data_IF_256057838138
#
_entry.id   IF_256057838138
#
_cell.length_a   1.000
_cell.length_b   1.000
_cell.length_c   1.000
_cell.angle_alpha   90.00
_cell.angle_beta   90.00
_cell.angle_gamma   90.00
#
_symmetry.space_group_name_H-M   'P 1'
#
loop_
_entity.id
_entity.type
_entity.pdbx_description
1 polymer ?
#
# COMPACT_ATOMS: atom_id res chain seq x y z
N UNK A 1 -17.90 33.76 -11.85
CA UNK A 1 -17.72 33.89 -10.09
C UNK A 1 -17.09 32.45 -9.98
N UNK A 2 -15.36 32.55 -9.44
CA UNK A 2 -14.58 31.17 -9.25
C UNK A 2 -14.92 30.75 -8.28
N UNK A 3 -15.16 29.54 -8.00
CA UNK A 3 -15.16 28.96 -6.92
C UNK A 3 -14.72 28.05 -7.19
N UNK A 4 -13.47 28.03 -6.21
CA UNK A 4 -12.15 27.15 -5.51
C UNK A 4 -13.18 26.09 -4.80
N UNK A 5 -12.32 24.82 -5.57
CA UNK A 5 -12.79 23.70 -4.62
C UNK A 5 -11.28 22.99 -3.63
N UNK A 6 -11.66 22.95 -2.64
CA UNK A 6 -10.41 22.65 -1.45
C UNK A 6 -10.41 21.26 -1.84
N UNK A 7 -9.01 21.02 -1.37
CA UNK A 7 -8.64 20.11 -1.41
C UNK A 7 -8.81 19.30 -0.48
N UNK A 8 -9.11 18.15 0.12
CA UNK A 8 -9.37 18.25 1.53
C UNK A 8 -8.29 17.22 2.16
N UNK A 9 -7.68 18.27 2.81
CA UNK A 9 -6.76 17.74 3.61
C UNK A 9 -7.30 17.46 4.73
N UNK A 10 -7.03 16.07 5.48
CA UNK A 10 -8.44 15.84 6.69
C UNK A 10 -7.58 16.44 7.87
N UNK A 11 -7.86 17.57 8.25
CA UNK A 11 -7.42 17.45 9.99
C UNK A 11 -8.27 17.43 10.72
N UNK A 12 -8.07 16.21 11.19
CA UNK A 12 -8.47 15.81 12.52
C UNK A 12 -8.45 16.86 13.71
N UNK A 13 -9.81 17.48 14.13
CA UNK A 13 -10.22 17.84 15.02
C UNK A 13 -10.32 17.22 16.64
N UNK A 14 -8.59 17.13 17.07
CA UNK A 14 -8.84 17.02 18.96
C UNK A 14 -9.74 17.93 19.26
N UNK A 15 -10.79 17.05 20.15
CA UNK A 15 -11.47 17.66 21.15
C UNK A 15 -10.28 17.41 22.37
N UNK A 16 -9.62 18.06 22.84
CA UNK A 16 -8.98 18.07 24.46
C UNK A 16 -9.87 18.43 25.29
N UNK A 17 -10.50 17.39 26.26
CA UNK A 17 -10.81 18.09 27.67
C UNK A 17 -9.54 18.30 28.79
N UNK A 18 -9.61 19.55 28.53
CA UNK A 18 -9.13 20.48 29.86
C UNK A 18 -9.11 19.32 30.93
N UNK A 19 -8.39 19.63 31.51
CA UNK A 19 -8.02 19.66 33.26
C UNK A 19 -6.64 20.27 33.10
N UNK A 20 -7.32 21.34 34.70
CA UNK A 20 -6.31 22.54 34.75
C UNK A 20 -5.84 22.09 35.89
N UNK A 21 -4.42 22.42 36.47
CA UNK A 21 -3.72 22.46 37.17
C UNK A 21 -2.46 23.24 36.78
N UNK A 22 -1.97 24.53 37.76
CA UNK A 22 -0.94 25.09 37.48
C UNK A 22 0.00 24.54 39.16
N UNK A 23 1.16 24.44 39.01
CA UNK A 23 2.25 25.52 39.80
C UNK A 23 3.62 25.07 39.09
N UNK A 24 4.05 26.49 39.10
CA UNK A 24 6.14 26.93 39.24
C UNK A 24 6.40 26.24 40.00
N UNK A 25 7.83 25.95 39.38
CA UNK A 25 9.03 26.83 39.83
C UNK A 25 10.41 26.50 38.99
N UNK A 26 11.13 27.85 38.94
CA UNK A 26 12.16 27.89 37.73
C UNK A 26 13.29 27.80 39.24
N UNK A 27 14.76 27.22 38.33
CA UNK A 27 15.84 27.56 38.48
C UNK A 27 17.10 27.35 38.17
N UNK A 28 17.83 27.64 36.99
CA UNK A 28 18.93 27.63 36.23
C UNK A 28 20.08 27.06 37.16
N UNK A 29 21.33 26.67 36.22
CA UNK A 29 22.50 27.31 36.81
C UNK A 29 23.65 26.52 35.20
N UNK A 30 24.37 27.49 34.80
CA UNK A 30 25.42 26.99 33.89
C UNK A 30 26.69 26.79 34.47
N UNK A 31 28.35 26.44 34.19
CA UNK A 31 29.08 26.67 33.84
C UNK A 31 29.59 25.71 32.89
N UNK A 32 30.07 25.83 31.65
CA UNK A 32 31.22 26.39 31.72
C UNK A 32 33.10 25.45 31.68
N UNK A 33 33.76 24.85 31.13
CA UNK A 33 34.27 25.36 30.06
C UNK A 33 35.70 24.04 29.72
N UNK A 34 35.92 25.00 28.37
CA UNK A 34 37.31 24.81 27.68
C UNK A 34 38.44 23.82 27.86
N UNK A 35 39.67 23.59 26.82
CA UNK A 35 39.95 23.96 25.80
C UNK A 35 41.21 23.03 25.24
N UNK A 36 41.69 22.89 23.73
CA UNK A 36 42.73 22.81 23.40
C UNK A 36 43.88 21.60 23.87
N UNK A 37 44.62 21.07 23.04
CA UNK A 37 44.86 21.21 21.34
C UNK A 37 45.65 19.95 21.06
N UNK A 38 45.56 19.70 19.52
CA UNK A 38 47.13 18.78 18.51
C UNK A 38 47.62 18.13 19.27
N UNK A 39 48.08 16.81 18.56
CA UNK A 39 48.75 16.88 17.34
C UNK A 39 48.95 15.52 16.35
N UNK A 40 49.16 16.00 15.21
CA UNK A 40 49.30 15.05 13.82
C UNK A 40 50.39 13.97 13.96
N UNK A 41 49.75 12.50 13.14
CA UNK A 41 50.88 12.52 11.79
C UNK A 41 50.68 10.84 11.51
N UNK A 42 49.85 10.63 10.55
CA UNK A 42 49.75 9.95 9.65
C UNK A 42 50.58 8.31 9.72
N UNK A 43 49.70 7.23 8.54
CA UNK A 43 49.67 6.25 8.44
C UNK A 43 50.10 5.02 8.86
N UNK A 44 48.84 4.01 8.73
CA UNK A 44 48.76 3.19 7.75
C UNK A 44 47.98 2.34 8.10
N UNK A 45 47.34 1.96 6.87
CA UNK A 45 46.17 0.97 6.23
C UNK A 45 46.14 -0.24 6.68
N UNK A 46 44.95 -0.72 7.00
CA UNK A 46 44.27 -2.21 7.42
C UNK A 46 44.22 -2.14 9.01
N UNK A 47 43.11 -1.96 9.06
CA UNK A 47 42.52 -2.62 10.38
C UNK A 47 40.42 -2.50 9.98
N UNK A 48 39.92 -3.01 9.10
CA UNK A 48 38.25 -3.08 9.53
C UNK A 48 38.05 -3.35 11.06
N UNK A 49 38.10 -2.43 11.99
CA UNK A 49 37.54 -2.51 13.28
C UNK A 49 35.99 -2.50 13.30
N UNK A 50 35.20 -3.59 13.73
CA UNK A 50 34.11 -3.15 13.73
C UNK A 50 34.52 -2.54 15.49
N UNK A 51 33.84 -1.48 15.32
CA UNK A 51 33.18 -0.68 17.09
C UNK A 51 31.89 -1.36 16.97
N UNK A 52 32.06 -2.30 17.88
CA UNK A 52 30.89 -2.64 18.46
C UNK A 52 31.27 -1.47 19.72
N UNK A 53 30.51 -0.61 19.61
CA UNK A 53 30.01 0.50 20.53
C UNK A 53 28.73 -0.66 21.33
N UNK A 54 28.64 -0.97 22.52
CA UNK A 54 27.56 -1.37 23.33
C UNK A 54 26.39 -0.44 23.22
N UNK A 55 25.47 0.32 22.57
CA UNK A 55 24.76 1.26 22.66
C UNK A 55 23.13 0.15 22.79
N UNK A 56 22.76 0.24 23.62
CA UNK A 56 21.47 -0.67 24.23
C UNK A 56 19.94 -0.07 23.10
N UNK A 57 20.35 0.27 22.21
CA UNK A 57 19.44 1.45 21.15
C UNK A 57 18.32 0.04 20.44
N UNK A 58 17.17 -0.24 20.93
CA UNK A 58 16.12 -1.32 20.53
C UNK A 58 15.37 -0.88 18.90
N UNK A 59 16.09 0.48 18.52
CA UNK A 59 16.00 1.22 17.35
C UNK A 59 16.13 -0.09 15.98
N UNK A 60 15.41 0.01 15.19
CA UNK A 60 15.45 -1.33 14.27
C UNK A 60 15.09 -0.58 12.69
N UNK A 61 16.05 0.28 11.91
CA UNK A 61 15.39 0.56 10.42
C UNK A 61 15.63 -0.98 9.00
N UNK A 62 14.74 -0.49 8.34
CA UNK A 62 14.93 -1.74 7.52
C UNK A 62 14.71 -1.04 6.00
N UNK A 63 15.43 -1.24 4.88
CA UNK A 63 14.76 -0.20 3.58
C UNK A 63 15.56 -1.33 2.43
N UNK A 64 14.29 -1.77 1.27
CA UNK A 64 14.82 -2.72 1.02
C UNK A 64 14.28 -2.25 -0.47
N UNK A 65 14.49 -3.04 -1.96
CA UNK A 65 13.41 -2.57 -3.03
C UNK A 65 13.23 -3.57 -3.82
N UNK A 66 11.60 -3.78 -4.02
CA UNK A 66 11.22 -5.13 -4.45
C UNK A 66 10.43 -4.76 -5.99
N UNK A 67 10.62 -5.79 -6.94
CA UNK A 67 10.42 -5.35 -7.98
C UNK A 67 9.16 -6.35 -8.18
N UNK A 68 7.73 -5.91 -8.44
CA UNK A 68 6.52 -6.14 -8.99
C UNK A 68 6.05 -6.47 -10.40
N UNK A 69 5.74 -7.78 -11.00
CA UNK A 69 5.19 -7.79 -12.07
C UNK A 69 3.62 -8.16 -12.26
N UNK A 70 3.01 -7.40 -12.82
CA UNK A 70 1.22 -7.91 -13.11
C UNK A 70 1.57 -7.66 -14.02
N UNK A 71 0.37 -9.35 -14.13
CA UNK A 71 -0.56 -9.61 -15.88
C UNK A 71 -1.28 -9.91 -16.12
N UNK A 72 -1.66 -10.21 -16.86
CA UNK A 72 -3.84 -10.57 -17.27
C UNK A 72 -3.30 -11.12 -18.50
N UNK A 73 -4.48 -12.45 -18.72
CA UNK A 73 -4.91 -13.18 -19.70
C UNK A 73 -6.24 -12.84 -19.92
N UNK A 74 -6.65 -13.07 -21.49
CA UNK A 74 -7.64 -12.73 -22.18
C UNK A 74 -9.04 -13.29 -21.13
N UNK A 75 -8.87 -14.18 -20.45
CA UNK A 75 -9.80 -14.78 -19.88
C UNK A 75 -10.04 -13.97 -18.46
N UNK A 76 -9.33 -12.77 -18.55
CA UNK A 76 -9.71 -12.24 -17.25
C UNK A 76 -8.75 -12.55 -16.21
N UNK A 77 -8.27 -13.52 -16.04
CA UNK A 77 -7.47 -13.85 -14.82
C UNK A 77 -6.33 -12.88 -14.50
N UNK A 78 -5.97 -12.48 -13.54
CA UNK A 78 -4.95 -11.72 -12.92
C UNK A 78 -3.83 -12.57 -11.87
N UNK A 79 -2.38 -11.63 -12.42
CA UNK A 79 -1.12 -12.21 -11.85
C UNK A 79 -0.68 -11.35 -11.17
N UNK A 80 -0.42 -11.34 -9.87
CA UNK A 80 1.35 -10.63 -9.67
C UNK A 80 2.36 -11.55 -9.04
N UNK A 81 3.54 -11.21 -9.36
CA UNK A 81 4.44 -11.76 -8.87
C UNK A 81 5.65 -10.71 -8.26
N UNK A 82 5.25 -11.23 -6.69
CA UNK A 82 6.55 -9.78 -6.05
C UNK A 82 7.99 -10.54 -5.73
N UNK A 83 9.20 -9.80 -6.11
CA UNK A 83 10.10 -10.23 -5.91
C UNK A 83 11.02 -9.49 -4.94
N UNK A 84 11.51 -10.38 -4.39
CA UNK A 84 11.85 -9.31 -3.08
C UNK A 84 10.94 -9.01 -2.20
N UNK A 85 9.96 -8.94 -2.35
CA UNK A 85 8.73 -7.81 -0.80
C UNK A 85 8.95 -9.04 0.12
N UNK A 86 8.59 -8.10 1.37
CA UNK A 86 7.40 -8.97 2.31
C UNK A 86 6.25 -8.36 2.38
N UNK A 87 5.53 -9.57 2.29
CA UNK A 87 4.34 -9.20 2.33
C UNK A 87 3.68 -8.11 3.22
N UNK A 88 2.58 -7.19 2.52
CA UNK A 88 2.09 -5.82 3.52
C UNK A 88 1.53 -6.54 4.70
N UNK A 89 0.41 -7.46 4.31
CA UNK A 89 -0.64 -7.87 4.95
C UNK A 89 -1.01 -8.75 5.85
N UNK A 90 0.22 -9.35 6.36
CA UNK A 90 0.05 -10.35 7.42
C UNK A 90 1.03 -10.01 8.36
N UNK A 91 0.46 -9.10 9.65
CA UNK A 91 0.56 -9.26 10.46
C UNK A 91 0.24 -10.59 11.63
N UNK A 92 1.92 -11.45 11.63
CA UNK A 92 1.71 -12.37 12.20
C UNK A 92 3.56 -11.56 12.62
N UNK A 93 2.99 -11.72 14.30
CA UNK A 93 4.06 -11.34 15.53
C UNK A 93 5.26 -12.17 15.49
N UNK A 94 5.61 -13.19 14.38
CA UNK A 94 6.82 -14.32 14.09
C UNK A 94 7.41 -14.12 12.94
N UNK A 95 6.85 -12.93 12.28
CA UNK A 95 8.43 -12.85 11.23
C UNK A 95 9.42 -12.03 11.45
N UNK A 96 10.34 -12.57 12.32
CA UNK A 96 11.33 -12.65 12.53
C UNK A 96 11.98 -11.37 11.29
N UNK A 97 12.23 -10.69 12.17
CA UNK A 97 13.07 -9.37 10.71
C UNK A 97 14.48 -10.09 10.02
N UNK A 98 13.71 -10.81 8.96
CA UNK A 98 15.05 -11.82 8.26
C UNK A 98 16.32 -11.13 8.18
N UNK A 99 17.04 -10.67 8.58
CA UNK A 99 18.63 -9.64 8.62
C UNK A 99 19.08 -10.21 7.15
N UNK A 100 18.84 -11.41 6.65
CA UNK A 100 19.56 -12.02 5.96
C UNK A 100 19.00 -12.00 3.80
N UNK A 101 19.40 -11.18 3.37
CA UNK A 101 19.00 -11.10 1.95
C UNK A 101 19.73 -11.93 1.15
N UNK A 102 19.78 -13.33 1.64
CA UNK A 102 20.18 -14.47 1.02
C UNK A 102 19.17 -15.70 0.29
N UNK A 103 18.04 -15.39 1.27
CA UNK A 103 17.16 -15.58 0.06
C UNK A 103 15.97 -14.82 -0.59
N UNK A 104 16.10 -14.51 -2.30
CA UNK A 104 15.56 -13.61 -2.69
C UNK A 104 14.01 -14.84 -2.14
N UNK A 105 12.73 -14.44 -1.82
CA UNK A 105 11.59 -14.36 -1.98
C UNK A 105 10.87 -14.31 -2.77
N UNK A 106 10.09 -15.19 -4.15
CA UNK A 106 9.04 -14.93 -4.46
C UNK A 106 7.52 -15.02 -4.13
N UNK A 107 6.71 -14.07 -4.11
CA UNK A 107 5.65 -14.35 -3.99
C UNK A 107 4.71 -13.89 -5.19
N UNK A 108 3.57 -15.13 -4.99
CA UNK A 108 2.65 -14.58 -6.44
C UNK A 108 1.36 -14.68 -6.05
N UNK A 109 0.40 -13.96 -6.41
CA UNK A 109 -1.10 -13.85 -5.83
C UNK A 109 -1.76 -14.31 -7.98
N UNK A 110 -2.54 -14.90 -7.50
CA UNK A 110 -3.43 -15.71 -8.54
C UNK A 110 -5.18 -14.94 -8.43
N UNK A 111 -5.94 -14.40 -9.02
CA UNK A 111 -7.15 -13.59 -9.06
C UNK A 111 -7.53 -14.17 -9.90
N UNK A 112 -9.18 -14.76 -10.10
CA UNK A 112 -9.92 -14.95 -11.21
C UNK A 112 -11.49 -14.37 -11.53
N UNK A 113 -12.49 -14.63 -11.89
CA UNK A 113 -13.12 -14.53 -12.58
C UNK A 113 -14.59 -14.73 -11.18
N UNK A 114 -13.98 -16.05 -10.49
CA UNK A 114 -15.06 -16.76 -9.76
C UNK A 114 -14.66 -16.18 -8.22
N UNK A 115 -13.33 -15.20 -7.85
CA UNK A 115 -13.27 -14.49 -6.40
C UNK A 115 -11.83 -15.71 -6.21
N UNK A 116 -11.72 -16.38 -7.12
CA UNK A 116 -10.50 -17.19 -6.24
C UNK A 116 -9.26 -16.84 -6.15
N UNK A 117 -8.63 -16.20 -5.15
CA UNK A 117 -7.50 -15.20 -4.54
C UNK A 117 -6.90 -16.53 -4.39
N UNK A 118 -5.78 -16.49 -4.40
CA UNK A 118 -4.65 -17.73 -4.00
C UNK A 118 -3.20 -17.04 -4.09
N UNK A 119 -2.70 -17.40 -3.04
CA UNK A 119 -1.42 -16.87 -2.32
C UNK A 119 -0.58 -18.07 -2.66
N UNK A 120 1.33 -17.49 -3.38
CA UNK A 120 1.72 -18.52 -3.02
C UNK A 120 2.93 -18.38 -2.80
N UNK A 121 3.54 -18.57 -1.62
CA UNK A 121 4.94 -17.76 -0.68
C UNK A 121 5.59 -18.78 0.05
N UNK A 122 5.30 -20.29 0.10
CA UNK A 122 5.89 -21.00 0.88
C UNK A 122 7.01 -21.97 0.02
N UNK A 123 8.17 -22.28 0.44
CA UNK A 123 9.39 -23.42 -0.52
C UNK A 123 9.65 -22.13 -1.73
N UNK A 124 9.26 -21.07 -1.52
CA UNK A 124 9.69 -19.85 -2.91
C UNK A 124 10.80 -19.88 -3.37
N UNK A 125 11.33 -19.99 -4.28
CA UNK A 125 12.63 -19.96 -4.77
C UNK A 125 12.59 -18.93 -5.88
N UNK A 126 13.74 -18.31 -6.27
CA UNK A 126 14.50 -17.71 -7.48
C UNK A 126 16.07 -17.87 -7.78
N UNK A 127 15.61 -18.98 -8.97
CA UNK A 127 17.31 -19.38 -9.16
C UNK A 127 17.30 -19.00 -10.50
N UNK A 128 18.31 -17.62 -10.23
CA UNK A 128 18.62 -16.69 -11.38
C UNK A 128 19.63 -17.66 -12.63
N UNK A 129 20.10 -18.70 -12.10
CA UNK A 129 20.95 -19.35 -12.68
C UNK A 129 20.40 -20.54 -13.46
N UNK A 130 19.53 -20.92 -13.09
CA UNK A 130 19.20 -21.84 -13.87
C UNK A 130 17.10 -21.22 -14.55
N UNK A 131 17.46 -20.23 -14.20
CA UNK A 131 16.00 -19.50 -14.75
C UNK A 131 14.60 -19.89 -14.39
N UNK A 132 14.75 -20.36 -12.85
CA UNK A 132 13.40 -20.61 -12.53
C UNK A 132 12.83 -19.79 -11.43
N UNK A 133 11.65 -19.55 -11.59
CA UNK A 133 10.64 -19.25 -10.12
C UNK A 133 9.97 -19.74 -9.96
N UNK A 134 9.49 -20.45 -8.58
CA UNK A 134 8.85 -21.28 -8.08
C UNK A 134 7.72 -20.84 -6.87
N UNK A 135 6.91 -21.54 -6.57
CA UNK A 135 6.30 -21.36 -4.84
C UNK A 135 5.17 -22.04 -4.61
N UNK A 136 4.65 -22.34 -3.35
CA UNK A 136 3.67 -23.39 -2.88
C UNK A 136 2.76 -22.35 -2.30
N UNK A 137 1.53 -22.65 -2.12
CA UNK A 137 0.00 -22.00 -1.44
C UNK A 137 0.35 -22.99 -0.26
N UNK A 138 -0.49 -22.69 0.86
CA UNK A 138 -1.04 -23.33 1.94
C UNK A 138 -1.23 -25.06 1.72
N UNK A 139 -2.46 -24.56 0.76
CA UNK A 139 -2.82 -26.27 0.70
C UNK A 139 -1.92 -27.12 -0.61
N UNK A 140 -1.22 -26.47 -0.44
CA UNK A 140 0.03 -27.28 -0.86
C UNK A 140 -0.19 -27.27 -2.85
N UNK A 141 -0.49 -26.62 -3.25
CA UNK A 141 -0.79 -26.12 -4.43
C UNK A 141 0.65 -25.18 -5.04
N UNK A 142 1.10 -25.85 -6.11
CA UNK A 142 2.32 -25.04 -6.66
C UNK A 142 2.24 -24.21 -7.78
N UNK A 143 3.03 -22.78 -7.83
CA UNK A 143 3.07 -22.58 -8.87
C UNK A 143 4.51 -22.28 -10.10
N UNK A 144 5.06 -22.16 -11.02
CA UNK A 144 6.03 -21.97 -11.30
C UNK A 144 6.61 -21.21 -12.80
N UNK A 145 7.56 -20.20 -13.00
CA UNK A 145 7.68 -19.42 -14.24
C UNK A 145 9.03 -19.37 -14.69
N UNK A 146 9.45 -18.78 -15.68
CA UNK A 146 10.91 -18.78 -15.81
C UNK A 146 11.20 -17.30 -15.85
N UNK A 147 12.46 -16.33 -14.60
CA UNK A 147 12.59 -15.61 -14.00
C UNK A 147 13.25 -14.43 -15.59
N UNK A 148 13.47 -14.77 -16.71
CA UNK A 148 14.04 -14.12 -17.07
C UNK A 148 13.17 -13.57 -18.74
N UNK A 149 11.98 -14.17 -18.68
CA UNK A 149 10.72 -13.68 -19.43
C UNK A 149 9.33 -14.46 -18.22
N UNK A 150 9.08 -13.67 -17.69
CA UNK A 150 7.85 -13.41 -16.92
C UNK A 150 6.38 -13.57 -17.62
N UNK A 151 6.10 -14.39 -18.45
CA UNK A 151 4.93 -14.23 -19.44
C UNK A 151 4.20 -15.22 -19.67
N UNK A 152 4.69 -16.33 -18.90
CA UNK A 152 4.00 -18.05 -18.85
C UNK A 152 4.03 -18.76 -17.44
N UNK A 153 2.96 -19.36 -16.69
CA UNK A 153 3.22 -19.95 -15.38
C UNK A 153 2.46 -21.20 -15.59
N UNK A 154 2.90 -22.11 -15.11
CA UNK A 154 2.59 -23.38 -14.74
C UNK A 154 1.58 -23.77 -13.24
N UNK A 155 0.88 -23.62 -13.19
CA UNK A 155 0.22 -24.10 -11.40
C UNK A 155 -0.11 -25.71 -11.45
N UNK A 156 0.31 -26.25 -10.32
CA UNK A 156 0.05 -27.91 -10.20
C UNK A 156 -0.72 -27.97 -8.78
N UNK A 157 -1.62 -28.56 -8.98
CA UNK A 157 -3.05 -28.85 -8.22
C UNK A 157 -2.30 -30.46 -7.14
N UNK A 158 -2.03 -29.94 -5.88
CA UNK A 158 -1.59 -30.95 -4.90
C UNK A 158 -2.59 -32.25 -4.85
N UNK A 159 -4.37 -32.26 -5.04
CA UNK A 159 -4.93 -32.87 -4.76
C UNK A 159 -4.72 -34.27 -5.35
N UNK A 160 -5.43 -35.22 -4.87
CA UNK A 160 -5.24 -36.53 -5.33
C UNK A 160 -5.32 -37.20 -6.47
N UNK A 161 -5.47 -36.39 -7.44
CA UNK A 161 -5.14 -36.68 -8.92
C UNK A 161 -4.17 -36.11 -9.50
N UNK A 162 -3.24 -34.99 -9.10
CA UNK A 162 -2.45 -33.64 -9.57
C UNK A 162 -2.50 -33.38 -11.14
N UNK A 163 -3.46 -32.29 -10.91
CA UNK A 163 -3.58 -32.01 -12.46
C UNK A 163 -2.70 -30.46 -12.40
N UNK A 164 -2.09 -30.52 -14.04
CA UNK A 164 -1.39 -29.00 -14.08
C UNK A 164 -2.15 -27.74 -15.18
N UNK A 165 -2.34 -26.52 -15.17
CA UNK A 165 -3.02 -25.79 -16.14
C UNK A 165 -1.78 -24.91 -16.62
N UNK A 166 -1.37 -24.80 -17.72
CA UNK A 166 -0.72 -23.41 -18.31
C UNK A 166 -1.55 -22.67 -18.51
N UNK A 167 -1.14 -21.16 -18.06
CA UNK A 167 -1.85 -19.91 -18.13
C UNK A 167 -0.57 -18.84 -18.83
N UNK A 168 -1.08 -18.35 -19.99
CA UNK A 168 0.10 -17.70 -20.85
C UNK A 168 -0.45 -16.37 -20.26
N UNK A 169 0.11 -14.69 -20.40
CA UNK A 169 -0.40 -13.61 -19.90
C UNK A 169 -0.33 -13.11 -21.60
N UNK A 170 -1.00 -12.02 -21.62
CA UNK A 170 -1.03 -11.16 -22.68
C UNK A 170 -0.62 -9.82 -22.90
N UNK A 171 -0.42 -9.42 -21.75
CA UNK A 171 -0.37 -8.17 -21.51
C UNK A 171 0.36 -8.06 -19.98
N UNK A 172 1.43 -7.06 -19.51
CA UNK A 172 2.26 -7.38 -18.36
C UNK A 172 2.68 -5.71 -17.95
N UNK A 173 2.62 -5.69 -16.63
CA UNK A 173 3.30 -3.97 -15.95
C UNK A 173 3.99 -4.57 -15.45
N UNK A 174 4.93 -3.25 -14.45
CA UNK A 174 6.41 -3.15 -13.88
C UNK A 174 6.00 -2.36 -13.02
N UNK A 175 6.28 -2.52 -11.61
CA UNK A 175 7.08 -1.37 -10.83
C UNK A 175 8.08 -1.68 -9.65
N UNK A 176 8.59 -1.05 -9.56
CA UNK A 176 9.25 -0.69 -8.59
C UNK A 176 9.28 -0.42 -7.15
N UNK A 177 9.24 -1.22 -6.21
CA UNK A 177 8.47 -0.66 -4.57
C UNK A 177 9.42 -0.01 -3.96
N UNK A 178 10.17 0.27 -3.24
CA UNK A 178 10.75 1.40 -2.23
C UNK A 178 10.22 1.09 -0.97
N UNK A 179 10.79 -0.16 -0.12
CA UNK A 179 10.26 -0.31 1.32
C UNK A 179 10.92 0.33 2.34
N UNK A 180 10.28 0.73 3.19
CA UNK A 180 10.86 1.82 4.49
C UNK A 180 10.08 0.39 6.19
N UNK A 181 10.23 0.38 6.96
CA UNK A 181 10.32 -0.39 7.98
C UNK A 181 11.26 0.60 8.98
N UNK A 182 10.71 0.83 10.21
CA UNK A 182 11.17 1.53 11.31
C UNK A 182 10.21 1.50 12.30
N UNK A 183 11.01 0.43 13.67
CA UNK A 183 10.50 -0.06 15.06
C UNK A 183 11.10 0.86 16.56
N UNK A 184 10.98 0.95 17.05
CA UNK A 184 11.62 1.47 18.67
C UNK A 184 10.63 0.76 19.67
N UNK A 185 10.92 0.78 20.52
CA UNK A 185 11.11 0.61 22.03
C UNK A 185 10.89 1.61 23.39
N UNK A 186 10.18 1.97 23.83
CA UNK A 186 10.49 3.14 25.00
C UNK A 186 10.83 2.81 26.03
N UNK A 187 11.50 3.15 27.14
CA UNK A 187 12.45 2.67 28.20
C UNK A 187 10.73 2.06 28.82
N UNK A 188 11.48 1.04 30.17
CA UNK A 188 10.49 0.25 30.70
C UNK A 188 9.89 1.52 31.90
N UNK A 189 8.53 1.35 31.82
CA UNK A 189 7.54 3.05 33.13
C UNK A 189 7.77 1.96 34.03
N UNK A 190 7.62 2.59 35.27
CA UNK A 190 7.83 2.21 36.66
C UNK A 190 6.70 0.64 37.01
N UNK A 191 6.09 0.40 36.33
CA UNK A 191 5.25 -0.60 36.03
C UNK A 191 5.82 -2.13 35.65
N UNK A 192 7.15 -1.84 35.01
CA UNK A 192 7.61 -2.85 34.40
C UNK A 192 7.02 -2.44 32.88
N UNK A 193 6.43 -2.19 32.34
CA UNK A 193 5.86 -2.01 31.04
C UNK A 193 6.15 -1.25 29.82
N UNK A 194 6.47 -1.67 28.75
CA UNK A 194 6.94 -0.71 27.53
C UNK A 194 6.31 -0.38 26.40
N UNK A 195 6.14 1.05 25.86
CA UNK A 195 5.54 0.71 24.31
C UNK A 195 6.10 0.56 22.88
N UNK A 196 5.92 0.42 22.08
CA UNK A 196 6.22 0.22 21.05
C UNK A 196 5.93 1.19 20.08
N UNK A 197 6.93 1.68 19.08
CA UNK A 197 6.43 2.35 18.02
C UNK A 197 6.93 1.49 16.60
N UNK A 198 5.70 1.36 15.61
CA UNK A 198 6.17 0.92 14.57
C UNK A 198 5.58 1.64 13.22
N UNK A 199 6.37 1.60 11.87
CA UNK A 199 5.91 2.72 11.09
C UNK A 199 6.47 1.56 9.60
N UNK A 200 5.52 1.67 8.93
CA UNK A 200 5.55 0.89 7.45
C UNK A 200 5.25 1.40 6.22
N UNK A 201 6.12 2.04 5.34
CA UNK A 201 5.73 2.79 4.32
C UNK A 201 6.49 2.72 2.65
N UNK A 202 5.68 2.80 1.65
CA UNK A 202 6.23 2.16 0.40
C UNK A 202 5.98 3.23 -0.50
N UNK A 203 7.17 3.70 -1.34
CA UNK A 203 7.20 4.58 -2.74
C UNK A 203 6.85 3.49 -3.94
N UNK A 204 5.79 3.73 -4.48
CA UNK A 204 5.40 2.83 -5.48
C UNK A 204 5.75 3.36 -6.84
N UNK A 205 6.56 2.65 -7.63
CA UNK A 205 6.82 3.51 -9.19
C UNK A 205 6.56 2.60 -10.20
N UNK A 206 5.55 3.08 -10.94
CA UNK A 206 5.28 2.20 -12.34
C UNK A 206 6.64 2.45 -13.23
N UNK A 207 7.05 0.95 -13.81
CA UNK A 207 8.07 1.00 -14.65
C UNK A 207 7.37 0.73 -15.95
N UNK A 208 7.11 1.65 -17.17
CA UNK A 208 6.84 1.52 -18.85
C UNK A 208 7.41 -0.15 -19.08
N UNK A 209 7.04 -0.20 -20.30
CA UNK A 209 7.87 -1.23 -21.13
C UNK A 209 8.47 -0.54 -22.54
N UNK A 210 7.83 0.80 -22.58
CA UNK A 210 8.10 1.34 -23.64
C UNK A 210 8.14 2.92 -23.00
N UNK A 211 9.86 3.39 -23.09
CA UNK A 211 9.94 4.78 -22.63
C UNK A 211 9.32 6.31 -23.17
N UNK A 212 8.36 5.81 -24.19
CA UNK A 212 7.38 6.68 -24.47
C UNK A 212 6.02 7.67 -23.31
N UNK A 213 6.33 5.97 -22.65
CA UNK A 213 4.79 6.56 -21.98
C UNK A 213 5.72 6.73 -20.63
N UNK A 214 7.04 7.03 -20.29
CA UNK A 214 7.57 7.39 -18.96
C UNK A 214 6.39 8.68 -18.55
N UNK A 215 6.23 9.74 -19.08
CA UNK A 215 5.59 10.71 -18.86
C UNK A 215 3.94 10.43 -18.19
N UNK A 216 3.44 9.41 -19.15
CA UNK A 216 1.89 9.21 -18.22
C UNK A 216 2.29 8.43 -17.16
N UNK A 217 3.35 7.77 -16.80
CA UNK A 217 3.63 6.45 -15.73
C UNK A 217 4.63 7.65 -14.51
N UNK A 218 5.26 8.20 -14.96
CA UNK A 218 5.41 9.49 -13.79
C UNK A 218 4.33 9.88 -13.60
N UNK A 219 3.68 10.47 -13.93
CA UNK A 219 2.53 11.45 -13.73
C UNK A 219 1.36 10.47 -12.70
N UNK A 220 0.94 9.30 -13.47
CA UNK A 220 0.34 7.86 -11.96
C UNK A 220 1.60 7.88 -10.67
N UNK A 221 2.87 7.54 -11.25
CA UNK A 221 3.55 7.59 -9.98
C UNK A 221 3.95 8.53 -8.63
N UNK A 222 3.59 9.72 -9.24
CA UNK A 222 3.52 10.85 -8.32
C UNK A 222 2.49 11.05 -7.42
N UNK A 223 1.30 10.81 -7.88
CA UNK A 223 0.08 10.99 -7.79
C UNK A 223 -0.35 10.14 -6.47
N UNK A 224 -0.03 8.96 -6.89
CA UNK A 224 -0.28 7.85 -6.00
C UNK A 224 0.76 7.91 -4.58
N UNK A 225 1.69 8.68 -4.99
CA UNK A 225 2.72 8.51 -3.73
C UNK A 225 2.37 10.34 -3.14
N UNK A 226 1.30 10.79 -3.44
CA UNK A 226 1.45 12.13 -3.35
C UNK A 226 1.39 12.70 -1.75
N UNK A 227 1.93 11.43 -0.72
CA UNK A 227 2.55 12.02 0.51
C UNK A 227 3.77 12.45 0.74
N UNK A 228 4.90 12.11 -0.83
CA UNK A 228 5.98 12.27 -0.88
C UNK A 228 6.39 13.11 -2.10
N UNK A 229 7.10 14.21 -1.32
CA UNK A 229 7.33 15.28 -2.60
C UNK A 229 8.39 15.03 -3.90
N UNK A 230 8.21 13.42 -4.18
CA UNK A 230 8.86 13.39 -5.65
C UNK A 230 9.36 13.75 -6.91
N UNK A 231 9.04 15.14 -6.69
CA UNK A 231 8.79 16.02 -8.19
C UNK A 231 10.91 16.41 -8.14
N UNK A 232 11.40 16.39 -7.11
CA UNK A 232 13.01 16.50 -7.53
C UNK A 232 13.35 14.99 -7.90
N UNK A 233 13.03 13.76 -7.56
CA UNK A 233 13.72 12.48 -7.82
C UNK A 233 13.81 12.00 -9.74
N UNK A 234 15.20 11.99 -9.93
CA UNK A 234 15.38 11.54 -10.97
C UNK A 234 15.44 10.21 -11.27
N UNK A 235 14.96 9.44 -12.33
CA UNK A 235 15.03 7.95 -13.03
C UNK A 235 16.26 7.73 -13.64
N UNK A 236 16.75 6.53 -13.13
CA UNK A 236 18.02 6.34 -13.61
C UNK A 236 18.14 4.98 -15.02
N UNK A 237 18.87 4.58 -15.21
CA UNK A 237 18.92 3.73 -16.64
C UNK A 237 17.96 2.50 -16.61
N UNK A 238 17.83 2.37 -15.69
CA UNK A 238 16.48 0.96 -15.43
C UNK A 238 15.12 1.93 -14.89
N UNK A 239 15.60 2.84 -15.46
CA UNK A 239 13.57 3.46 -15.12
C UNK A 239 13.68 3.59 -13.77
N UNK A 240 14.50 2.97 -12.47
CA UNK A 240 13.91 3.02 -11.51
C UNK A 240 14.81 4.72 -10.83
N UNK A 241 14.24 5.26 -9.45
CA UNK A 241 14.64 6.05 -8.87
C UNK A 241 16.16 5.90 -8.97
N UNK A 242 17.17 7.40 -8.89
CA UNK A 242 18.45 7.37 -8.35
C UNK A 242 18.16 7.71 -7.32
N UNK A 243 18.33 7.10 -6.09
CA UNK A 243 18.97 7.37 -4.96
C UNK A 243 20.07 8.09 -4.32
N UNK A 244 20.70 8.81 -5.15
CA UNK A 244 21.05 9.78 -4.59
C UNK A 244 21.63 10.38 -3.10
N UNK A 245 22.33 9.84 -2.39
CA UNK A 245 22.66 10.10 -0.67
C UNK A 245 21.71 9.67 -0.19
N UNK A 246 20.82 8.59 -0.26
CA UNK A 246 19.75 8.36 0.90
C UNK A 246 18.56 9.35 0.82
N UNK A 247 18.24 9.86 -0.39
CA UNK A 247 17.44 10.82 -0.56
C UNK A 247 15.97 10.33 -0.52
N UNK A 248 15.56 8.89 -0.68
CA UNK A 248 14.43 8.55 -0.52
C UNK A 248 14.30 7.88 0.87
N UNK A 249 15.55 7.84 1.76
CA UNK A 249 14.52 7.15 2.58
C UNK A 249 14.18 8.17 3.89
N UNK A 250 15.21 9.45 3.74
CA UNK A 250 14.50 10.95 4.02
C UNK A 250 13.24 11.34 3.83
N UNK A 251 12.40 11.08 3.11
CA UNK A 251 11.34 11.05 2.51
C UNK A 251 10.23 10.25 3.45
N UNK A 252 10.53 9.59 3.95
CA UNK A 252 9.83 8.41 4.56
C UNK A 252 10.70 9.12 6.18
N UNK A 253 11.61 9.21 6.80
CA UNK A 253 11.51 9.50 7.76
C UNK A 253 11.14 11.06 8.37
N UNK A 254 11.26 12.22 7.01
CA UNK A 254 10.48 13.07 6.99
C UNK A 254 8.28 12.37 7.81
N UNK A 255 7.72 11.48 6.67
CA UNK A 255 6.69 11.17 6.73
C UNK A 255 6.23 10.63 7.93
N UNK A 256 7.82 9.75 9.07
CA UNK A 256 7.25 9.10 10.07
C UNK A 256 7.61 9.92 11.09
N UNK A 257 8.11 11.34 11.33
CA UNK A 257 8.86 11.70 11.95
C UNK A 257 7.30 12.41 13.30
N UNK A 258 6.59 13.02 12.62
CA UNK A 258 5.62 13.86 13.56
C UNK A 258 5.07 12.61 14.53
N UNK A 259 4.74 11.61 13.86
CA UNK A 259 4.23 10.24 14.88
C UNK A 259 5.22 9.89 15.83
N UNK A 260 6.11 9.83 15.22
CA UNK A 260 7.91 9.05 16.27
C UNK A 260 7.73 10.36 17.35
N UNK A 261 7.28 11.48 16.75
CA UNK A 261 7.85 12.76 18.01
C UNK A 261 6.55 12.58 19.32
N UNK A 262 5.36 12.28 18.73
CA UNK A 262 4.12 12.13 19.51
C UNK A 262 4.48 11.08 20.17
N UNK A 263 4.36 10.19 20.05
CA UNK A 263 4.65 8.85 20.43
C UNK A 263 5.80 8.94 21.50
N UNK A 264 6.77 9.25 21.56
CA UNK A 264 8.35 9.59 22.17
C UNK A 264 7.63 10.48 23.19
N UNK A 265 6.47 11.49 23.43
CA UNK A 265 6.21 12.79 24.17
C UNK A 265 5.02 11.99 24.99
N UNK A 266 4.48 10.81 24.37
CA UNK A 266 2.88 11.04 24.87
C UNK A 266 3.26 9.05 25.12
N UNK A 267 4.14 8.51 25.65
CA UNK A 267 4.24 6.57 25.72
C UNK A 267 3.77 6.14 26.22
N UNK A 268 2.43 6.70 26.63
CA UNK A 268 1.30 5.86 27.50
C UNK A 268 0.63 4.16 26.86
N UNK A 269 1.01 4.41 25.40
CA UNK A 269 0.56 3.26 24.25
C UNK A 269 1.47 3.27 23.17
N UNK A 270 1.51 2.14 22.46
CA UNK A 270 2.26 1.90 21.53
C UNK A 270 1.09 2.01 20.40
N UNK A 271 2.06 2.80 19.41
CA UNK A 271 1.75 3.41 18.33
C UNK A 271 2.27 2.13 16.75
N UNK A 272 1.39 2.44 16.04
CA UNK A 272 1.63 1.43 14.76
C UNK A 272 0.81 2.66 13.42
N UNK A 273 1.72 2.70 12.63
CA UNK A 273 1.11 2.80 10.94
C UNK A 273 1.42 2.31 10.11
N UNK A 274 0.79 1.57 9.10
CA UNK A 274 1.20 0.81 8.28
C UNK A 274 0.88 1.78 7.03
N UNK A 275 1.16 1.45 5.33
CA UNK A 275 1.09 2.01 4.07
C UNK A 275 1.39 1.23 3.17
N UNK A 276 0.71 0.99 2.17
CA UNK A 276 1.27 0.13 0.77
C UNK A 276 -0.01 0.46 -0.10
N UNK A 277 1.03 0.16 -1.50
CA UNK A 277 0.03 0.45 -2.39
C UNK A 277 0.53 -0.81 -3.61
N UNK A 278 -0.63 -1.43 -4.31
CA UNK A 278 -0.91 -2.72 -5.31
C UNK A 278 -1.67 -2.04 -6.41
N UNK A 279 -1.30 -2.84 -7.34
CA UNK A 279 -2.04 -2.64 -8.72
C UNK A 279 -3.20 -3.75 -8.61
N UNK A 280 -4.71 -3.29 -8.66
CA UNK A 280 -5.52 -4.39 -8.55
C UNK A 280 -5.96 -4.85 -10.06
N UNK A 281 -5.71 -3.93 -10.80
CA UNK A 281 -6.27 -4.55 -12.01
C UNK A 281 -5.25 -3.78 -13.31
N UNK A 282 -5.52 -4.12 -14.86
CA UNK A 282 -5.38 -2.98 -15.75
C UNK A 282 -5.87 -3.63 -16.95
N UNK A 283 -6.03 -2.74 -17.92
CA UNK A 283 -6.20 -3.28 -19.40
C UNK A 283 -5.43 -2.05 -20.18
N UNK A 284 -5.68 -1.73 -21.74
CA UNK A 284 -5.01 -1.10 -22.70
C UNK A 284 -4.89 0.14 -22.51
N UNK A 285 -6.15 0.84 -21.45
CA UNK A 285 -6.11 2.34 -21.22
C UNK A 285 -6.68 2.74 -20.14
N UNK A 286 -6.42 1.54 -19.12
CA UNK A 286 -6.83 1.80 -17.55
C UNK A 286 -5.93 1.24 -16.53
N UNK A 287 -5.57 1.21 -15.33
CA UNK A 287 -5.14 1.18 -14.30
C UNK A 287 -5.83 1.59 -12.91
N UNK A 288 -6.19 0.18 -12.28
CA UNK A 288 -7.08 0.49 -11.00
C UNK A 288 -5.53 0.18 -9.39
N UNK A 289 -5.11 0.96 -8.66
CA UNK A 289 -4.48 1.02 -7.63
C UNK A 289 -5.37 0.92 -6.67
N UNK A 290 -5.06 0.18 -5.65
CA UNK A 290 -5.51 0.57 -4.30
C UNK A 290 -4.52 0.79 -3.08
N UNK A 291 -4.90 1.91 -2.72
CA UNK A 291 -3.98 2.33 -1.38
C UNK A 291 -4.44 1.93 -0.14
N UNK A 292 -3.80 0.88 0.56
CA UNK A 292 -3.85 0.57 1.92
C UNK A 292 -3.23 1.17 3.18
N UNK A 293 -4.11 1.38 4.27
CA UNK A 293 -3.22 2.32 5.51
C UNK A 293 -3.69 1.68 6.63
N UNK A 294 -3.17 1.78 7.84
CA UNK A 294 -3.65 1.47 8.88
C UNK A 294 -2.86 2.48 9.94
N UNK A 295 -3.99 2.43 10.88
CA UNK A 295 -3.37 3.42 12.10
C UNK A 295 -4.01 3.14 13.33
N UNK A 296 -2.80 2.71 14.28
CA UNK A 296 -3.02 2.97 15.70
C UNK A 296 -2.67 4.18 16.72
N UNK A 297 -2.70 5.21 17.34
CA UNK A 297 -2.15 6.32 17.69
C UNK A 297 -2.81 5.56 19.59
N UNK A 298 -3.14 4.37 20.26
CA UNK A 298 -3.37 3.97 20.95
C UNK A 298 -5.35 4.27 20.74
N UNK A 299 -6.22 3.84 22.00
CA UNK A 299 -7.32 3.78 21.91
C UNK A 299 -7.83 2.40 21.91
N UNK A 300 -9.20 2.37 21.21
CA UNK A 300 -10.07 1.30 21.63
C UNK A 300 -9.63 0.63 20.87
N UNK A 301 -9.17 0.95 19.27
CA UNK A 301 -9.08 -0.07 18.12
C UNK A 301 -8.32 1.09 17.09
N UNK A 302 -7.45 0.91 16.08
CA UNK A 302 -6.52 1.49 14.74
C UNK A 302 -7.89 2.24 14.18
N UNK A 303 -7.59 3.05 12.65
CA UNK A 303 -8.45 3.24 12.03
C UNK A 303 -7.72 2.43 10.72
N UNK A 304 -8.75 1.48 9.75
CA UNK A 304 -8.05 1.54 8.55
C UNK A 304 -8.07 2.16 7.31
N UNK A 305 -7.71 2.44 6.15
CA UNK A 305 -8.61 2.65 4.77
C UNK A 305 -8.04 2.34 3.38
N UNK A 306 -8.83 1.51 3.19
CA UNK A 306 -8.25 0.84 1.70
C UNK A 306 -9.26 2.40 0.35
N UNK A 307 -8.40 2.66 -0.16
CA UNK A 307 -8.65 4.04 -1.35
C UNK A 307 -8.15 3.54 -2.52
N UNK A 308 -9.07 3.39 -3.23
CA UNK A 308 -8.78 2.67 -4.76
C UNK A 308 -9.11 3.82 -5.62
N UNK A 309 -7.90 4.31 -6.59
CA UNK A 309 -7.72 4.85 -7.86
C UNK A 309 -7.81 4.26 -8.80
N UNK A 310 -8.64 4.98 -10.09
CA UNK A 310 -7.90 4.74 -11.52
C UNK A 310 -8.16 5.32 -12.42
N UNK A 311 -6.56 5.26 -12.99
CA UNK A 311 -6.07 6.18 -13.53
C UNK A 311 -6.36 6.07 -15.44
N UNK A 312 -6.06 6.70 -16.57
CA UNK A 312 -6.10 6.50 -17.77
C UNK A 312 -5.02 6.11 -17.96
N UNK A 313 -3.87 5.42 -18.95
CA UNK A 313 -3.04 4.89 -19.32
C UNK A 313 -2.79 5.83 -20.44
N UNK A 314 -3.75 6.47 -21.20
CA UNK A 314 -3.60 7.07 -22.24
C UNK A 314 -3.15 8.60 -22.00
N UNK A 315 -3.21 9.16 -20.85
CA UNK A 315 -3.31 10.63 -20.46
C UNK A 315 -2.34 10.70 -18.56
N UNK A 316 -2.51 9.50 -18.34
CA UNK A 316 -2.17 9.81 -16.62
C UNK A 316 -3.07 10.49 -15.56
N UNK A 317 -4.28 10.83 -16.20
CA UNK A 317 -5.14 11.42 -15.34
C UNK A 317 -6.07 9.69 -14.43
N UNK A 318 -5.67 10.85 -13.02
CA UNK A 318 -7.26 10.34 -12.69
C UNK A 318 -8.62 10.34 -12.98
N UNK A 319 -8.95 9.70 -12.56
CA UNK A 319 -10.64 9.38 -13.19
C UNK A 319 -11.17 9.06 -11.57
N UNK A 320 -12.37 10.38 -11.50
CA UNK A 320 -12.85 10.15 -10.20
C UNK A 320 -14.61 9.79 -10.44
N UNK A 321 -15.10 8.80 -9.46
CA UNK A 321 -16.33 9.04 -9.21
C UNK A 321 -17.42 9.65 -9.69
N UNK A 322 -17.09 11.02 -9.12
CA UNK A 322 -17.69 12.77 -9.68
C UNK A 322 -17.76 13.29 -11.07
N UNK A 323 -16.37 12.77 -11.60
CA UNK A 323 -16.54 12.82 -13.01
C UNK A 323 -17.09 11.74 -14.22
N UNK A 324 -17.16 10.92 -14.23
CA UNK A 324 -17.79 9.94 -14.82
C UNK A 324 -19.52 9.28 -14.73
N UNK A 325 -19.75 9.81 -13.72
CA UNK A 325 -20.97 9.61 -12.95
C UNK A 325 -22.05 10.75 -14.22
N UNK A 326 -23.38 10.58 -14.60
CA UNK A 326 -23.79 11.07 -15.55
C UNK A 326 -24.49 11.67 -14.41
N UNK A 327 -25.90 11.13 -13.35
CA UNK A 327 -26.66 11.82 -12.61
C UNK A 327 -26.40 10.81 -11.57
N UNK A 328 -25.85 10.97 -10.53
CA UNK A 328 -26.08 10.74 -9.13
C UNK A 328 -27.42 10.40 -8.38
N UNK A 329 -28.48 11.11 -8.63
CA UNK A 329 -29.70 10.85 -8.16
C UNK A 329 -30.69 10.08 -9.59
N UNK A 330 -30.46 9.42 -10.29
CA UNK A 330 -31.00 8.12 -11.01
C UNK A 330 -31.53 7.52 -10.53
N UNK A 331 -33.19 7.26 -10.68
CA UNK A 331 -33.98 6.69 -9.68
C UNK A 331 -33.61 4.75 -10.08
N UNK A 332 -33.33 4.68 -11.30
CA UNK A 332 -32.89 3.49 -11.70
C UNK A 332 -31.93 2.97 -10.94
N UNK A 333 -30.17 3.91 -10.97
CA UNK A 333 -29.15 3.26 -10.04
C UNK A 333 -29.22 3.21 -8.99
N UNK A 334 -30.62 4.55 -8.01
CA UNK A 334 -30.66 4.11 -6.95
C UNK A 334 -31.10 3.12 -6.43
N UNK A 335 -32.32 2.57 -7.24
CA UNK A 335 -32.77 0.96 -6.98
C UNK A 335 -32.00 0.23 -7.41
N UNK A 336 -30.96 0.00 -8.58
CA UNK A 336 -29.78 -1.17 -8.44
C UNK A 336 -29.32 -1.01 -7.47
N UNK A 337 -28.74 0.03 -6.88
CA UNK A 337 -27.61 0.29 -5.53
C UNK A 337 -27.83 -0.30 -3.95
N UNK A 338 -29.52 0.14 -4.23
CA UNK A 338 -30.33 -0.45 -2.71
C UNK A 338 -30.21 -2.19 -3.22
N UNK A 339 -30.56 -2.74 -4.04
CA UNK A 339 -30.94 -4.38 -4.54
C UNK A 339 -29.56 -5.06 -3.94
N UNK A 340 -28.46 -4.65 -4.60
CA UNK A 340 -27.06 -4.52 -4.69
C UNK A 340 -26.73 -4.58 -2.78
N UNK A 341 -27.28 -3.83 -2.10
CA UNK A 341 -27.19 -3.54 -0.67
C UNK A 341 -27.33 -4.22 0.31
N UNK A 342 -28.60 -4.57 -0.14
CA UNK A 342 -29.85 -5.22 0.44
C UNK A 342 -29.40 -7.18 0.01
N UNK A 343 -28.80 -7.04 -0.74
CA UNK A 343 -28.19 -8.62 -1.22
C UNK A 343 -26.96 -9.06 -0.35
N UNK A 344 -26.38 -8.09 0.11
CA UNK A 344 -25.03 -8.65 0.99
C UNK A 344 -25.48 -9.57 2.12
N UNK A 345 -24.96 -10.32 2.42
CA UNK A 345 -25.08 -11.43 3.32
C UNK A 345 -25.12 -10.74 4.61
N UNK A 346 -25.81 -11.41 5.83
CA UNK A 346 -26.20 -10.85 7.38
C UNK A 346 -26.65 -8.94 6.99
N UNK A 347 -27.11 -8.34 5.57
CA UNK A 347 -26.95 -6.84 5.85
C UNK A 347 -28.68 -6.79 5.47
N UNK A 348 -29.26 -6.31 6.31
CA UNK A 348 -30.65 -5.33 5.84
C UNK A 348 -31.20 -3.62 6.67
N UNK A 349 -31.92 -3.23 6.26
CA UNK A 349 -32.18 -1.90 6.01
C UNK A 349 -31.88 -1.24 7.78
N UNK A 350 -31.66 -1.87 8.63
CA UNK A 350 -31.08 -1.31 9.96
C UNK A 350 -29.64 -1.09 10.36
N UNK A 351 -28.97 -2.07 9.07
CA UNK A 351 -27.38 -2.41 8.82
C UNK A 351 -26.58 -1.00 8.60
N UNK A 352 -27.35 0.13 8.08
CA UNK A 352 -27.12 1.11 7.35
C UNK A 352 -27.62 2.21 8.63
N UNK A 353 -26.37 3.10 8.16
CA UNK A 353 -26.42 4.32 9.39
C UNK A 353 -27.24 5.32 9.12
N UNK A 354 -27.62 5.59 7.44
CA UNK A 354 -28.11 6.84 6.93
C UNK A 354 -29.66 5.54 5.99
N UNK A 355 -30.73 6.42 6.13
CA UNK A 355 -31.22 5.80 5.17
C UNK A 355 -30.89 5.40 3.35
N UNK A 356 -31.70 4.39 3.17
CA UNK A 356 -31.18 3.61 2.04
C UNK A 356 -31.24 4.59 0.31
N UNK A 357 -32.16 5.33 0.83
CA UNK A 357 -32.49 6.11 -0.80
C UNK A 357 -31.20 7.34 -0.06
N UNK A 358 -30.59 7.94 0.96
CA UNK A 358 -29.89 8.82 0.84
C UNK A 358 -28.45 8.28 0.72
N UNK A 359 -28.24 6.98 0.20
CA UNK A 359 -26.88 6.37 -0.07
C UNK A 359 -25.97 6.99 -1.42
N UNK A 360 -25.29 7.05 -1.54
CA UNK A 360 -24.46 7.64 -2.93
C UNK A 360 -23.46 6.98 -3.53
N UNK A 361 -23.08 6.67 -4.28
CA UNK A 361 -21.69 6.54 -5.46
C UNK A 361 -20.75 7.71 -4.99
N UNK A 362 -21.39 9.42 -4.63
CA UNK A 362 -20.32 9.77 -5.22
C UNK A 362 -19.51 10.26 -4.08
N UNK A 363 -19.75 9.10 -2.57
CA UNK A 363 -18.93 8.59 -1.47
C UNK A 363 -17.96 7.81 -1.67
N UNK A 364 -18.30 7.21 -2.71
CA UNK A 364 -16.95 5.97 -2.93
C UNK A 364 -15.72 6.29 -3.77
N UNK A 365 -15.03 5.62 -3.39
CA UNK A 365 -13.56 4.91 -4.12
C UNK A 365 -14.23 4.25 -5.20
N UNK A 366 -13.77 4.10 -6.14
CA UNK A 366 -13.67 2.62 -7.02
C UNK A 366 -12.59 1.65 -7.62
N UNK A 367 -13.15 0.80 -8.26
CA UNK A 367 -11.83 -0.12 -8.98
C UNK A 367 -12.56 -0.60 -10.34
N UNK A 368 -11.67 -0.92 -11.27
CA UNK A 368 -12.26 -1.65 -12.21
C UNK A 368 -11.62 -2.65 -11.99
N UNK A 369 -12.40 -4.09 -12.40
CA UNK A 369 -11.85 -5.49 -12.60
C UNK A 369 -12.19 -5.80 -13.67
N UNK A 370 -11.65 -7.00 -14.55
CA UNK A 370 -12.43 -8.03 -15.47
C UNK A 370 -13.18 -7.94 -15.72
N UNK A 371 -14.47 -8.04 -15.00
CA UNK A 371 -15.97 -7.57 -15.00
C UNK A 371 -17.14 -6.69 -14.74
N UNK A 372 -16.82 -5.46 -14.11
CA UNK A 372 -17.26 -4.51 -13.95
C UNK A 372 -16.39 -3.57 -13.35
N UNK A 373 -17.28 -2.77 -12.39
CA UNK A 373 -16.95 -1.86 -11.41
C UNK A 373 -17.51 -1.63 -10.03
N UNK A 374 -16.43 -1.99 -9.30
CA UNK A 374 -16.35 -2.01 -8.12
C UNK A 374 -16.44 -0.86 -6.88
N UNK A 375 -17.34 -0.35 -6.21
CA UNK A 375 -17.78 0.74 -5.39
C UNK A 375 -17.46 0.53 -4.30
N UNK A 376 -16.70 1.19 -3.54
CA UNK A 376 -16.66 1.05 -1.98
C UNK A 376 -16.81 1.85 -1.51
N UNK A 377 -17.98 2.29 -0.19
CA UNK A 377 -17.83 3.05 0.62
C UNK A 377 -17.00 2.63 1.96
N UNK A 378 -15.72 3.59 2.52
CA UNK A 378 -14.98 3.40 3.35
C UNK A 378 -15.88 2.91 4.76
N UNK A 379 -15.02 2.43 5.53
CA UNK A 379 -15.51 1.80 7.24
C UNK A 379 -16.27 3.77 7.92
N UNK A 380 -17.37 3.50 8.14
CA UNK A 380 -18.35 4.20 9.27
C UNK A 380 -18.79 5.51 8.18
N UNK A 381 -18.61 5.23 6.68
CA UNK A 381 -19.48 6.24 5.29
C UNK A 381 -20.78 5.79 5.53
N UNK A 382 -21.38 4.51 5.55
CA UNK A 382 -22.91 4.21 5.58
C UNK A 382 -22.92 3.04 6.42
N UNK A 383 -21.91 2.26 7.03
CA UNK A 383 -22.15 1.22 8.06
C UNK A 383 -21.06 1.75 9.55
N UNK A 384 -21.58 0.85 10.64
CA UNK A 384 -20.66 0.90 11.61
C UNK A 384 -19.36 0.48 11.12
N UNK A 385 -18.77 0.50 12.09
CA UNK A 385 -16.72 -0.11 12.07
C UNK A 385 -16.96 -1.68 11.65
N UNK A 386 -18.07 -2.25 12.79
CA UNK A 386 -18.19 -3.47 12.74
C UNK A 386 -17.97 -4.39 11.52
N UNK A 387 -19.25 -4.02 10.64
CA UNK A 387 -19.46 -4.00 9.48
C UNK A 387 -18.39 -3.97 8.63
N UNK A 388 -17.27 -3.33 8.48
CA UNK A 388 -15.92 -2.89 7.63
C UNK A 388 -16.54 -1.97 6.64
N UNK A 389 -15.77 -2.00 5.47
CA UNK A 389 -16.12 -1.21 4.24
C UNK A 389 -17.34 -2.18 3.69
N UNK A 390 -17.59 -0.84 3.22
CA UNK A 390 -19.55 -1.70 1.98
C UNK A 390 -18.67 -1.55 0.59
N UNK A 391 -18.91 -2.84 0.09
CA UNK A 391 -18.76 -2.76 -1.40
C UNK A 391 -19.89 -3.43 -2.62
N UNK A 392 -19.95 -2.74 -3.36
CA UNK A 392 -21.25 -3.03 -4.56
C UNK A 392 -20.54 -3.59 -5.81
N UNK A 393 -20.96 -4.41 -6.68
CA UNK A 393 -20.25 -4.79 -7.82
C UNK A 393 -20.88 -4.41 -8.83
N UNK A 394 -21.06 -3.58 -10.12
CA UNK A 394 -21.62 -3.53 -11.25
C UNK A 394 -21.26 -3.75 -12.46
N UNK A 395 -21.68 -4.76 -12.72
CA UNK A 395 -20.97 -5.09 -14.41
C UNK A 395 -20.78 -3.93 -15.19
N UNK A 396 -20.26 -4.10 -16.61
CA UNK A 396 -19.92 -3.23 -17.30
C UNK A 396 -21.75 -3.06 -18.02
N UNK A 397 -22.40 -3.72 -18.34
CA UNK A 397 -23.42 -3.40 -18.87
C UNK A 397 -24.49 -2.69 -17.73
N UNK A 398 -24.42 -3.25 -16.30
CA UNK A 398 -25.42 -1.94 -15.63
C UNK A 398 -24.81 -1.26 -14.91
N UNK A 399 -23.80 -0.82 -15.41
CA UNK A 399 -23.24 0.37 -14.82
C UNK A 399 -23.15 1.66 -16.55
N UNK A 400 -23.17 1.00 -17.44
CA UNK A 400 -22.93 1.51 -18.57
C UNK A 400 -23.83 2.82 -19.11
N UNK A 401 -25.40 2.56 -18.90
CA UNK A 401 -26.40 3.84 -19.01
C UNK A 401 -25.84 4.94 -18.11
N UNK A 402 -25.14 5.14 -16.95
CA UNK A 402 -25.26 6.13 -16.24
C UNK A 402 -23.95 6.78 -16.12
N UNK A 403 -22.81 5.93 -17.55
CA UNK A 403 -21.75 7.01 -17.36
C UNK A 403 -21.49 7.80 -18.61
N UNK A 404 -20.86 8.83 -18.18
CA UNK A 404 -20.86 9.99 -19.43
C UNK A 404 -20.11 9.13 -20.74
N UNK A 405 -20.75 9.95 -21.97
CA UNK A 405 -19.83 9.29 -23.23
C UNK A 405 -18.37 8.84 -23.33
N UNK A 406 -17.87 10.60 -22.47
CA UNK A 406 -16.66 10.72 -22.70
C UNK A 406 -15.57 9.91 -21.72
N UNK A 407 -16.41 8.70 -21.31
CA UNK A 407 -16.18 8.25 -20.18
C UNK A 407 -16.04 6.49 -20.64
N UNK A 408 -16.98 6.38 -21.93
CA UNK A 408 -17.08 5.00 -22.33
C UNK A 408 -16.32 3.91 -22.20
N UNK A 409 -14.80 4.72 -22.64
CA UNK A 409 -13.76 3.86 -23.13
C UNK A 409 -13.25 2.82 -21.78
N UNK A 410 -13.67 3.23 -20.45
CA UNK A 410 -13.29 2.23 -19.15
C UNK A 410 -13.81 1.12 -19.21
N UNK A 411 -15.11 1.03 -19.64
CA UNK A 411 -16.14 -0.18 -19.80
C UNK A 411 -15.41 -0.84 -20.70
N UNK A 412 -14.35 -0.55 -21.50
CA UNK A 412 -14.32 -1.88 -22.64
C UNK A 412 -12.67 -2.06 -22.05
#
# INVERSE_FOLDING_TARGET
MIKNILTLSLMLLIISCSNNNKNNQINNNKTNTNLIETQTNETKTNELKQDEELNNNNTKNIEWISHYYYMKNDEGDFFSVYLNDRWPDYINNDSELIPNYKKIKAAFNYKNLNDINQFYDKNSILDITNNKIYAEAENGNSIESTYSNITSFKMTSKSLNSSSKEINTTSSLKAAVYNYVYSDVSETNEYGSASTFSYKDSIFLLIPDDANKLEVYDKISFDINEDFNLNNIKRNENLEFDDKKGSISKLFENDMNDFYNEWLTNSVGSYESSKSINITYFNDKTISIRRTSTLYLGGAHGVYNNYNLVYSLETGEKIEVTNFIKDFDDTELKSIMIEKLLSIEDRNEESYLVPLDEITLADTSFYIYADGMYFIWPIYTITPYVLGETEIALSFNEIRPFIKDEYSYILE
#
